data_IF_484637350661
#
_entry.id   IF_484637350661
#
_cell.length_a   1.000
_cell.length_b   1.000
_cell.length_c   1.000
_cell.angle_alpha   90.00
_cell.angle_beta   90.00
_cell.angle_gamma   90.00
#
_symmetry.space_group_name_H-M   'P 1'
#
loop_
_entity.id
_entity.type
_entity.pdbx_description
1 polymer ?
#
# COMPACT_ATOMS: atom_id res chain seq x y z
N UNK A 1 -24.22 23.58 4.63
CA UNK A 1 -24.05 23.20 2.81
C UNK A 1 -24.08 21.72 2.83
N UNK A 2 -22.76 21.39 3.32
CA UNK A 2 -22.51 19.58 3.67
C UNK A 2 -22.96 18.56 3.55
N UNK A 3 -24.39 19.19 4.62
CA UNK A 3 -25.03 18.02 4.55
C UNK A 3 -26.21 17.95 3.55
N UNK A 4 -26.76 18.61 3.44
CA UNK A 4 -27.44 19.03 2.27
C UNK A 4 -27.54 18.35 0.92
N UNK A 5 -26.14 18.51 0.81
CA UNK A 5 -25.28 17.31 -0.87
C UNK A 5 -25.23 16.39 -0.49
N UNK A 6 -25.15 15.17 0.57
CA UNK A 6 -24.89 14.44 1.45
C UNK A 6 -26.36 13.83 1.06
N UNK A 7 -27.35 14.69 1.88
CA UNK A 7 -28.97 14.08 1.52
C UNK A 7 -29.39 14.15 0.12
N UNK A 8 -28.80 14.63 -0.71
CA UNK A 8 -29.31 15.30 -2.02
C UNK A 8 -28.44 13.90 -2.58
N UNK A 9 -27.53 13.66 -2.84
CA UNK A 9 -26.50 12.38 -3.26
C UNK A 9 -26.79 11.08 -2.97
N UNK A 10 -27.70 10.85 -1.64
CA UNK A 10 -27.75 9.50 -0.69
C UNK A 10 -29.48 9.43 -1.76
N UNK A 11 -30.37 10.71 -1.40
CA UNK A 11 -31.93 10.94 -1.94
C UNK A 11 -31.32 9.89 -4.23
N UNK A 12 -31.03 10.91 -4.26
CA UNK A 12 -30.46 11.16 -5.79
C UNK A 12 -30.43 9.09 -6.18
N UNK A 13 -29.04 8.19 -5.45
CA UNK A 13 -28.91 6.99 -5.76
C UNK A 13 -29.42 6.18 -5.51
N UNK A 14 -30.91 6.17 -4.27
CA UNK A 14 -31.74 5.37 -4.31
C UNK A 14 -33.16 5.60 -4.56
N UNK A 15 -33.25 6.89 -5.55
CA UNK A 15 -34.92 7.04 -6.12
C UNK A 15 -34.77 6.59 -6.96
N UNK A 16 -34.15 5.64 -7.57
CA UNK A 16 -34.41 4.08 -8.23
C UNK A 16 -35.72 3.32 -7.71
N UNK A 17 -35.13 2.99 -6.77
CA UNK A 17 -35.82 2.54 -5.27
C UNK A 17 -36.77 2.68 -4.86
N UNK A 18 -37.42 3.84 -5.03
CA UNK A 18 -38.42 4.60 -4.33
C UNK A 18 -39.81 4.24 -4.34
N UNK A 19 -40.57 4.25 -3.90
CA UNK A 19 -42.45 3.89 -4.36
C UNK A 19 -42.67 5.10 -5.48
N UNK A 20 -43.29 5.04 -6.05
CA UNK A 20 -44.10 6.05 -6.89
C UNK A 20 -45.16 6.57 -6.69
N UNK A 21 -45.70 7.58 -6.36
CA UNK A 21 -46.69 7.93 -6.14
C UNK A 21 -47.78 7.61 -4.89
N UNK A 22 -47.04 6.79 -3.54
CA UNK A 22 -47.46 6.54 -2.42
C UNK A 22 -47.04 7.08 -1.24
N UNK A 23 -47.72 7.58 -0.37
CA UNK A 23 -47.08 7.76 1.03
C UNK A 23 -46.63 6.81 1.86
N UNK A 24 -45.56 7.03 2.77
CA UNK A 24 -45.89 6.09 3.68
C UNK A 24 -46.77 5.24 4.44
N UNK A 25 -47.64 6.11 4.38
CA UNK A 25 -49.03 5.83 6.05
C UNK A 25 -50.16 5.22 4.61
N UNK A 26 -50.23 5.54 3.03
CA UNK A 26 -50.84 4.69 2.31
C UNK A 26 -50.23 3.31 1.67
N UNK A 27 -49.05 3.14 2.05
CA UNK A 27 -48.43 1.74 1.66
C UNK A 27 -47.46 1.47 2.52
N UNK A 28 -47.47 1.39 4.01
CA UNK A 28 -46.46 1.02 4.54
C UNK A 28 -44.81 -0.45 4.00
N UNK A 29 -45.50 -1.15 3.40
CA UNK A 29 -44.79 -2.41 2.59
C UNK A 29 -44.25 -2.15 1.62
N UNK A 30 -44.70 -1.18 0.61
CA UNK A 30 -43.83 -0.74 -0.51
C UNK A 30 -42.46 -0.05 0.15
N UNK A 31 -42.73 1.05 1.52
CA UNK A 31 -41.68 2.24 2.00
C UNK A 31 -40.66 0.94 2.35
N UNK A 32 -41.40 0.00 3.10
CA UNK A 32 -40.21 -1.03 4.11
C UNK A 32 -39.34 -1.87 2.67
N UNK A 33 -40.12 -2.41 1.78
CA UNK A 33 -39.28 -3.07 0.44
C UNK A 33 -38.43 -1.93 -0.06
N UNK A 34 -38.30 -0.71 0.05
CA UNK A 34 -37.27 0.29 -0.25
C UNK A 34 -36.20 0.35 0.30
N UNK A 35 -36.48 0.72 1.66
CA UNK A 35 -35.51 0.64 3.11
C UNK A 35 -34.87 -1.12 2.55
N UNK A 36 -35.34 -1.88 2.84
CA UNK A 36 -34.40 -3.24 2.90
C UNK A 36 -33.88 -3.22 0.82
N UNK A 37 -34.25 -2.72 -0.01
CA UNK A 37 -33.76 -3.32 -0.92
C UNK A 37 -32.39 -2.01 -1.16
N UNK A 38 -32.68 -0.84 -0.48
CA UNK A 38 -31.44 -0.03 -1.06
C UNK A 38 -30.12 -0.41 0.07
N UNK A 39 -30.35 -0.67 1.26
CA UNK A 39 -29.17 -1.80 2.01
C UNK A 39 -29.12 -3.12 1.12
N UNK A 40 -29.72 -3.61 0.64
CA UNK A 40 -29.57 -5.06 0.08
C UNK A 40 -28.73 -4.63 -1.35
N UNK A 41 -28.83 -3.80 -2.21
CA UNK A 41 -28.20 -3.25 -3.62
C UNK A 41 -26.88 -3.48 -3.32
N UNK A 42 -26.37 -2.39 -1.92
CA UNK A 42 -25.00 -1.84 -1.54
C UNK A 42 -24.38 -3.07 -1.46
N UNK A 43 -25.18 -4.03 -0.80
CA UNK A 43 -24.23 -5.67 0.17
C UNK A 43 -23.85 -6.24 -1.45
N UNK A 44 -25.14 -6.55 -2.45
CA UNK A 44 -24.86 -6.96 -3.55
C UNK A 44 -23.49 -6.52 -4.69
N UNK A 45 -23.47 -4.97 -4.57
CA UNK A 45 -22.40 -4.62 -5.43
C UNK A 45 -21.41 -4.81 -4.73
N UNK A 46 -21.19 -4.57 -3.63
CA UNK A 46 -19.86 -4.75 -3.12
C UNK A 46 -19.50 -6.07 -3.08
N UNK A 47 -20.62 -6.94 -2.66
CA UNK A 47 -20.07 -8.64 -3.01
C UNK A 47 -19.50 -8.67 -4.41
N UNK A 48 -20.69 -8.43 -5.47
CA UNK A 48 -19.86 -8.69 -6.46
C UNK A 48 -18.96 -8.02 -7.31
N UNK A 49 -18.48 -7.13 -6.70
CA UNK A 49 -17.49 -6.26 -7.26
C UNK A 49 -15.81 -6.92 -6.86
N UNK A 50 -15.93 -7.64 -5.65
CA UNK A 50 -15.18 -8.67 -5.31
C UNK A 50 -15.36 -10.38 -5.78
N UNK A 51 -15.88 -10.78 -6.94
CA UNK A 51 -16.56 -11.59 -7.33
C UNK A 51 -15.34 -11.71 -9.00
N UNK A 52 -14.95 -13.07 -9.05
CA UNK A 52 -13.77 -12.94 -9.84
C UNK A 52 -14.51 -12.88 -11.18
N UNK A 53 -15.76 -13.44 -11.21
CA UNK A 53 -16.21 -13.29 -12.23
C UNK A 53 -16.34 -11.39 -12.89
N UNK A 54 -16.36 -10.55 -12.24
CA UNK A 54 -16.68 -9.34 -12.22
C UNK A 54 -14.92 -8.83 -12.43
N UNK A 55 -14.05 -9.05 -11.92
CA UNK A 55 -12.74 -8.89 -12.02
C UNK A 55 -12.45 -9.23 -13.61
N UNK A 56 -13.14 -10.70 -14.13
CA UNK A 56 -12.60 -11.22 -15.36
C UNK A 56 -13.67 -10.33 -16.38
N UNK A 57 -14.63 -9.71 -15.98
CA UNK A 57 -15.65 -8.77 -16.98
C UNK A 57 -15.38 -7.61 -16.86
N UNK A 58 -13.99 -6.39 -16.35
CA UNK A 58 -13.62 -5.02 -16.34
C UNK A 58 -12.52 -5.57 -16.90
N UNK A 59 -11.50 -6.95 -16.70
CA UNK A 59 -10.47 -6.67 -17.63
C UNK A 59 -10.41 -6.92 -18.50
N UNK A 60 -11.70 -7.54 -19.46
CA UNK A 60 -11.92 -8.08 -20.85
C UNK A 60 -12.47 -6.47 -21.68
N UNK A 61 -13.44 -5.98 -20.44
CA UNK A 61 -13.72 -4.38 -21.11
C UNK A 61 -12.61 -3.78 -21.22
N UNK A 62 -11.42 -3.69 -20.56
CA UNK A 62 -10.45 -2.48 -20.67
C UNK A 62 -9.91 -2.80 -21.66
N UNK A 63 -9.54 -4.46 -21.98
CA UNK A 63 -8.43 -4.99 -23.34
C UNK A 63 -9.28 -4.27 -24.75
N UNK A 64 -10.60 -4.85 -24.46
CA UNK A 64 -11.58 -4.21 -26.11
C UNK A 64 -11.75 -2.46 -26.15
N UNK A 65 -12.08 -1.69 -24.98
CA UNK A 65 -12.26 -0.59 -25.06
C UNK A 65 -10.71 0.00 -25.62
N UNK A 66 -9.64 -0.29 -24.99
CA UNK A 66 -8.63 0.01 -25.90
C UNK A 66 -8.31 -0.42 -27.24
N UNK A 67 -8.03 -1.42 -27.47
CA UNK A 67 -8.31 -1.70 -28.86
C UNK A 67 -8.94 -0.97 -29.76
N UNK A 68 -10.44 -0.61 -29.61
CA UNK A 68 -11.40 0.35 -29.97
C UNK A 68 -10.93 1.27 -30.40
N UNK A 69 -10.55 2.45 -28.89
CA UNK A 69 -10.36 3.62 -29.06
C UNK A 69 -8.62 3.93 -29.62
N UNK A 70 -8.09 2.56 -29.47
CA UNK A 70 -6.67 2.94 -30.46
C UNK A 70 -6.93 3.05 -32.09
N UNK A 71 -7.78 1.94 -32.52
CA UNK A 71 -8.48 2.06 -33.56
C UNK A 71 -9.30 3.40 -34.18
N UNK A 72 -10.08 4.13 -33.47
CA UNK A 72 -10.91 5.37 -33.59
C UNK A 72 -9.69 5.99 -33.78
N UNK A 73 -8.67 6.35 -32.63
CA UNK A 73 -7.53 7.43 -32.81
C UNK A 73 -6.68 7.34 -34.15
N UNK A 74 -6.05 6.40 -34.63
CA UNK A 74 -5.14 5.90 -35.78
C UNK A 74 -5.50 6.61 -36.65
N UNK A 75 -7.00 6.41 -37.48
CA UNK A 75 -7.39 7.09 -38.51
C UNK A 75 -7.12 6.42 -40.05
N UNK A 76 -6.47 5.38 -39.73
CA UNK A 76 -6.06 4.27 -40.65
C UNK A 76 -7.20 3.61 -41.32
N UNK A 77 -8.07 3.38 -40.86
CA UNK A 77 -9.17 2.15 -41.03
C UNK A 77 -10.23 2.84 -40.26
N UNK A 78 -11.17 3.13 -40.93
CA UNK A 78 -12.31 3.36 -40.04
C UNK A 78 -12.98 1.93 -39.73
N UNK A 79 -13.30 2.42 -37.77
CA UNK A 79 -14.59 1.60 -37.45
C UNK A 79 -15.21 0.53 -38.02
N UNK A 80 -15.54 -0.44 -38.04
CA UNK A 80 -16.87 -1.05 -38.64
C UNK A 80 -18.46 -0.47 -37.91
N UNK A 81 -19.07 -0.39 -38.48
CA UNK A 81 -20.56 -0.11 -37.75
C UNK A 81 -20.92 -1.27 -36.37
N UNK A 82 -20.30 -2.19 -36.55
CA UNK A 82 -20.59 -2.97 -35.27
C UNK A 82 -19.22 -2.63 -34.08
N UNK A 83 -18.33 -2.28 -34.92
CA UNK A 83 -17.40 -1.48 -33.71
C UNK A 83 -17.27 -0.61 -33.12
N UNK A 84 -18.10 0.31 -33.75
CA UNK A 84 -18.66 1.54 -33.52
C UNK A 84 -19.75 1.72 -32.67
N UNK A 85 -20.52 0.87 -32.19
CA UNK A 85 -21.59 0.80 -31.54
C UNK A 85 -21.20 -0.27 -30.42
N UNK A 86 -20.35 -1.22 -30.42
CA UNK A 86 -19.84 -1.97 -29.07
C UNK A 86 -18.64 -0.55 -28.33
N UNK A 87 -18.58 0.25 -29.16
CA UNK A 87 -17.49 1.25 -28.42
C UNK A 87 -18.36 2.01 -27.40
N UNK A 88 -19.60 2.29 -27.92
CA UNK A 88 -20.77 3.11 -27.37
C UNK A 88 -21.05 2.37 -26.14
N UNK A 89 -21.30 1.03 -26.69
CA UNK A 89 -21.86 0.16 -25.56
C UNK A 89 -20.83 0.28 -23.90
N UNK A 90 -19.89 0.06 -24.59
CA UNK A 90 -18.89 0.29 -23.54
C UNK A 90 -18.71 1.78 -22.96
N UNK A 91 -18.53 3.02 -23.65
CA UNK A 91 -18.80 4.15 -22.88
C UNK A 91 -20.21 4.32 -22.09
N UNK A 92 -21.38 3.81 -22.57
CA UNK A 92 -22.74 3.94 -21.76
C UNK A 92 -22.45 3.02 -20.42
N UNK A 93 -21.48 1.93 -20.21
CA UNK A 93 -21.32 1.07 -19.13
C UNK A 93 -20.83 1.16 -18.34
N UNK A 94 -19.62 2.09 -18.73
CA UNK A 94 -18.19 2.63 -17.55
C UNK A 94 -18.26 4.03 -17.25
N UNK A 95 -18.08 3.80 -15.69
CA UNK A 95 -17.95 5.63 -15.39
C UNK A 95 -16.89 6.46 -15.74
N UNK A 96 -16.66 7.78 -15.38
CA UNK A 96 -16.31 8.51 -15.92
C UNK A 96 -14.64 8.63 -15.86
N UNK A 97 -14.76 8.12 -14.44
CA UNK A 97 -12.75 8.04 -13.85
C UNK A 97 -12.43 6.71 -14.59
N UNK A 98 -13.07 5.15 -14.84
CA UNK A 98 -12.81 4.33 -15.55
C UNK A 98 -12.30 4.62 -17.56
N UNK A 99 -13.20 5.76 -18.16
CA UNK A 99 -12.68 5.95 -19.74
C UNK A 99 -11.86 7.03 -19.28
N UNK A 100 -11.58 8.20 -18.48
CA UNK A 100 -10.58 8.73 -18.64
C UNK A 100 -8.98 8.09 -18.43
N UNK A 101 -9.30 7.00 -17.72
CA UNK A 101 -8.40 6.35 -17.27
C UNK A 101 -7.76 5.52 -18.60
N UNK A 102 -8.47 4.60 -18.92
CA UNK A 102 -8.50 4.09 -20.02
C UNK A 102 -7.90 4.70 -21.74
N UNK A 103 -8.54 5.61 -21.82
CA UNK A 103 -8.08 6.53 -22.82
C UNK A 103 -6.70 7.21 -22.44
N UNK A 104 -6.08 6.77 -21.20
CA UNK A 104 -4.76 7.26 -20.93
C UNK A 104 -3.64 6.21 -20.89
N UNK A 105 -4.00 5.19 -21.20
CA UNK A 105 -3.69 4.55 -21.33
C UNK A 105 -3.67 3.64 -22.87
N UNK A 106 -4.79 3.82 -23.25
CA UNK A 106 -4.72 3.83 -24.88
C UNK A 106 -3.75 4.88 -25.75
N UNK A 107 -3.50 6.09 -25.32
CA UNK A 107 -3.21 6.68 -25.84
C UNK A 107 -1.26 7.00 -25.68
N UNK A 108 -1.30 6.46 -24.08
CA UNK A 108 0.24 6.07 -24.38
C UNK A 108 0.48 4.91 -24.93
N UNK A 109 -0.10 3.84 -25.06
CA UNK A 109 0.43 2.83 -26.37
C UNK A 109 0.35 2.60 -27.52
N UNK A 110 -0.08 4.16 -28.15
CA UNK A 110 0.07 4.97 -29.75
C UNK A 110 1.10 5.69 -29.55
N UNK A 111 1.26 6.30 -28.40
CA UNK A 111 2.30 6.79 -28.42
C UNK A 111 3.73 6.18 -28.47
N UNK A 112 3.84 4.21 -27.94
CA UNK A 112 4.77 3.51 -28.23
C UNK A 112 4.75 3.50 -29.71
N UNK A 113 3.63 2.77 -30.33
CA UNK A 113 3.34 2.03 -31.64
C UNK A 113 3.98 3.40 -32.65
N UNK A 114 3.38 4.52 -32.33
CA UNK A 114 4.00 5.46 -33.51
C UNK A 114 5.85 5.95 -33.46
N UNK A 115 6.39 5.15 -32.42
CA UNK A 115 7.78 5.40 -32.34
C UNK A 115 8.41 4.83 -33.15
N UNK A 116 8.02 3.58 -33.65
CA UNK A 116 8.33 2.51 -34.80
C UNK A 116 7.83 2.83 -36.09
N UNK A 117 6.99 3.59 -36.39
CA UNK A 117 6.34 4.13 -37.45
C UNK A 117 7.20 5.36 -38.40
N UNK A 118 7.46 4.79 -39.35
CA UNK A 118 8.12 5.92 -40.15
C UNK A 118 7.27 6.95 -40.27
N UNK A 119 7.17 8.22 -39.21
CA UNK A 119 6.74 9.40 -39.68
C UNK A 119 7.13 10.07 -41.11
N UNK A 120 6.86 9.68 -42.56
CA UNK A 120 7.12 10.52 -43.65
C UNK A 120 7.99 11.64 -43.29
N UNK A 121 9.19 11.64 -43.50
CA UNK A 121 9.70 13.23 -43.20
C UNK A 121 9.61 14.30 -43.49
N UNK A 122 8.99 15.02 -42.45
CA UNK A 122 8.27 16.59 -43.25
C UNK A 122 9.10 17.23 -43.83
N UNK A 123 9.52 17.73 -44.64
CA UNK A 123 9.97 18.16 -45.93
C UNK A 123 11.33 19.02 -44.84
N UNK A 124 12.30 18.85 -45.06
CA UNK A 124 13.70 19.39 -44.75
C UNK A 124 13.32 20.90 -44.49
N UNK A 125 13.32 21.18 -43.39
CA UNK A 125 13.93 22.63 -43.18
C UNK A 125 15.09 22.68 -42.70
N UNK A 126 16.00 23.25 -43.51
CA UNK A 126 17.14 23.55 -42.43
C UNK A 126 17.19 24.31 -42.09
N UNK A 127 17.65 24.06 -40.80
CA UNK A 127 17.55 25.12 -39.79
C UNK A 127 18.96 25.61 -39.39
N UNK A 128 19.26 26.28 -39.19
CA UNK A 128 20.81 27.51 -38.48
C UNK A 128 21.93 26.68 -37.83
N UNK A 129 21.98 25.54 -37.65
CA UNK A 129 22.76 24.05 -37.12
C UNK A 129 24.27 24.64 -38.06
N UNK A 130 23.91 24.28 -39.43
CA UNK A 130 24.99 24.43 -40.07
C UNK A 130 25.70 25.87 -40.31
N UNK A 131 24.51 26.49 -39.92
CA UNK A 131 25.67 28.11 -39.64
C UNK A 131 26.88 28.36 -38.99
N UNK A 132 26.60 28.13 -37.77
CA UNK A 132 27.31 27.84 -36.07
C UNK A 132 28.54 26.83 -36.48
N UNK A 133 29.24 26.21 -37.44
CA UNK A 133 29.51 25.38 -37.43
C UNK A 133 30.08 25.59 -39.21
N UNK A 134 31.57 26.17 -39.43
CA UNK A 134 31.89 26.71 -40.28
C UNK A 134 32.16 25.74 -41.67
N UNK A 135 32.09 23.88 -42.09
CA UNK A 135 31.83 23.33 -42.47
C UNK A 135 31.09 22.74 -43.78
N UNK A 136 31.77 22.64 -44.81
CA UNK A 136 31.37 22.33 -45.86
C UNK A 136 31.02 21.03 -45.82
N UNK A 137 29.72 20.85 -46.45
CA UNK A 137 29.49 19.35 -46.82
C UNK A 137 30.19 18.45 -47.75
N UNK A 138 30.92 17.10 -46.69
CA UNK A 138 31.44 16.35 -48.03
C UNK A 138 30.50 15.09 -47.94
N UNK A 139 29.82 14.96 -49.24
CA UNK A 139 28.83 12.94 -49.29
C UNK A 139 29.56 12.73 -48.57
N UNK A 140 28.95 12.29 -47.34
CA UNK A 140 29.17 10.41 -47.56
C UNK A 140 28.45 9.77 -47.69
N UNK A 141 28.21 8.40 -48.25
CA UNK A 141 27.30 7.83 -48.64
C UNK A 141 27.38 7.07 -47.29
N UNK A 142 25.93 6.74 -47.12
CA UNK A 142 25.54 5.90 -45.56
C UNK A 142 25.70 4.71 -46.13
N UNK A 143 26.08 3.42 -46.01
CA UNK A 143 25.74 1.99 -45.83
C UNK A 143 24.52 1.91 -45.35
N UNK A 144 23.41 1.19 -45.96
CA UNK A 144 22.28 0.54 -45.35
C UNK A 144 21.84 -0.12 -44.40
N UNK A 145 23.12 -0.61 -43.37
CA UNK A 145 22.76 -2.15 -42.82
C UNK A 145 23.42 -1.65 -41.35
N UNK A 146 23.01 -0.93 -40.82
CA UNK A 146 23.14 -0.20 -39.23
C UNK A 146 21.55 -0.79 -38.63
N UNK A 147 21.04 -1.84 -38.88
CA UNK A 147 19.43 -2.04 -38.40
C UNK A 147 20.36 -3.05 -37.33
N UNK A 148 20.94 -2.33 -36.05
CA UNK A 148 20.65 -3.67 -35.01
C UNK A 148 19.83 -4.28 -35.10
N UNK A 149 19.84 -6.09 -34.63
CA UNK A 149 19.29 -6.64 -34.62
C UNK A 149 18.23 -6.72 -33.22
N UNK A 150 17.02 -7.27 -32.91
CA UNK A 150 16.40 -7.37 -31.87
C UNK A 150 17.20 -7.69 -30.45
N UNK A 151 18.36 -8.88 -31.09
CA UNK A 151 18.95 -9.64 -29.71
C UNK A 151 20.46 -8.47 -29.25
N UNK A 152 21.20 -8.03 -30.38
CA UNK A 152 21.87 -6.74 -29.84
C UNK A 152 21.66 -5.92 -29.22
N UNK A 153 19.73 -5.30 -29.31
CA UNK A 153 19.39 -4.39 -28.65
C UNK A 153 18.91 -4.92 -27.25
N UNK A 154 18.98 -6.17 -27.09
CA UNK A 154 18.32 -6.92 -26.11
C UNK A 154 19.66 -6.78 -25.22
N UNK A 155 20.90 -6.91 -25.70
CA UNK A 155 22.07 -7.50 -25.39
C UNK A 155 22.73 -5.85 -24.67
N UNK A 156 22.49 -4.95 -25.09
CA UNK A 156 22.62 -3.52 -25.09
C UNK A 156 21.71 -3.13 -23.70
N UNK A 157 20.28 -3.34 -23.84
CA UNK A 157 19.78 -3.18 -22.71
C UNK A 157 19.84 -4.20 -21.01
N UNK A 158 20.32 -5.24 -21.33
CA UNK A 158 20.68 -6.09 -19.98
C UNK A 158 21.91 -5.14 -19.68
N UNK A 159 23.27 -4.66 -20.42
CA UNK A 159 24.05 -4.59 -20.39
C UNK A 159 24.39 -3.19 -19.72
N UNK A 160 23.14 -1.65 -19.94
CA UNK A 160 22.84 -0.92 -19.36
C UNK A 160 21.83 -0.86 -18.29
N UNK A 161 21.38 -2.32 -17.75
CA UNK A 161 20.16 -2.20 -16.78
C UNK A 161 19.30 -1.73 -17.06
N UNK A 162 18.71 -1.22 -18.26
CA UNK A 162 17.10 -0.42 -19.05
C UNK A 162 16.11 -1.22 -18.81
N UNK A 163 15.60 -1.44 -17.67
CA UNK A 163 14.57 -1.97 -18.22
C UNK A 163 13.25 -0.97 -18.37
N UNK A 164 12.73 -1.56 -19.48
CA UNK A 164 11.89 -0.53 -20.57
C UNK A 164 10.69 -0.48 -19.45
N UNK A 165 10.17 -0.99 -18.76
CA UNK A 165 9.09 -1.09 -17.73
C UNK A 165 9.45 -0.11 -16.60
N UNK A 166 10.54 0.02 -15.48
CA UNK A 166 10.95 0.88 -15.14
C UNK A 166 10.67 2.63 -16.08
N UNK A 167 11.76 2.36 -16.80
CA UNK A 167 11.83 3.89 -18.05
C UNK A 167 10.07 3.91 -18.13
N UNK A 168 9.11 3.52 -18.50
CA UNK A 168 7.50 3.67 -18.46
C UNK A 168 7.01 3.81 -17.36
N UNK A 169 7.29 3.71 -16.04
CA UNK A 169 6.75 4.27 -14.77
C UNK A 169 7.80 5.64 -14.47
N UNK A 170 8.86 6.52 -14.36
CA UNK A 170 9.12 7.37 -14.59
C UNK A 170 8.87 8.00 -15.64
N UNK A 171 8.45 7.96 -16.73
CA UNK A 171 7.91 8.87 -17.93
C UNK A 171 6.53 9.42 -17.54
N UNK A 172 5.81 8.78 -16.93
CA UNK A 172 4.54 9.29 -16.59
C UNK A 172 5.00 10.36 -15.28
N UNK A 173 4.62 11.47 -15.75
CA UNK A 173 4.75 12.72 -14.46
C UNK A 173 3.68 13.01 -13.64
N UNK A 174 4.05 11.63 -12.57
CA UNK A 174 2.78 11.65 -11.35
C UNK A 174 3.03 12.19 -10.24
N UNK A 175 2.17 13.34 -9.75
CA UNK A 175 2.50 14.27 -8.91
C UNK A 175 3.03 13.67 -7.78
N UNK A 176 4.18 13.96 -7.01
CA UNK A 176 4.68 13.21 -6.05
C UNK A 176 4.06 12.79 -4.91
N UNK A 177 2.79 13.54 -4.49
CA UNK A 177 2.01 12.86 -3.69
C UNK A 177 1.12 11.65 -3.70
N UNK A 178 1.12 11.36 -5.28
CA UNK A 178 0.45 10.00 -5.88
C UNK A 178 0.78 8.74 -5.05
N UNK A 179 -0.51 8.06 -4.87
CA UNK A 179 0.02 6.89 -3.94
C UNK A 179 0.14 5.71 -4.77
N UNK A 180 1.48 5.10 -5.08
CA UNK A 180 1.46 3.80 -6.17
C UNK A 180 0.84 2.68 -5.39
N UNK A 181 1.12 2.33 -4.02
CA UNK A 181 1.06 1.30 -3.23
C UNK A 181 0.52 2.00 -1.46
N UNK A 182 -0.81 1.23 -1.52
CA UNK A 182 -0.86 1.85 0.23
C UNK A 182 -1.43 0.32 0.54
N UNK A 183 -0.63 -0.62 1.84
CA UNK A 183 -0.96 -1.34 2.72
C UNK A 183 -1.26 -0.75 4.32
N UNK A 184 -2.32 -1.15 4.19
CA UNK A 184 -2.60 -0.93 5.95
C UNK A 184 -3.26 -2.24 6.30
N UNK A 185 -2.66 -2.30 7.65
CA UNK A 185 -2.76 -3.30 8.42
C UNK A 185 -3.67 -3.02 10.15
N UNK A 186 -4.81 -3.48 10.60
CA UNK A 186 -4.95 -2.94 12.03
C UNK A 186 -5.53 -4.34 12.19
N UNK A 187 -5.24 -4.60 14.01
CA UNK A 187 -5.68 -5.70 14.54
C UNK A 187 -6.08 -4.80 15.93
N UNK A 188 -7.16 -4.62 15.94
CA UNK A 188 -7.87 -4.52 17.18
C UNK A 188 -7.23 -4.90 18.68
N UNK A 189 -6.95 -6.17 18.94
CA UNK A 189 -6.30 -6.75 20.21
C UNK A 189 -5.71 -8.07 19.84
N UNK A 190 -4.37 -8.19 20.20
CA UNK A 190 -3.64 -9.34 19.87
C UNK A 190 -3.11 -9.69 21.67
N UNK A 191 -2.86 -11.68 21.43
CA UNK A 191 -2.33 -11.86 22.90
C UNK A 191 -1.00 -12.90 22.02
N UNK A 192 0.06 -12.92 23.09
CA UNK A 192 1.11 -14.13 22.79
C UNK A 192 1.55 -14.50 24.28
N UNK A 193 0.59 -15.70 24.32
CA UNK A 193 1.27 -16.73 25.54
C UNK A 193 2.24 -17.45 25.55
N UNK A 194 3.17 -17.63 26.68
CA UNK A 194 4.31 -18.93 26.88
C UNK A 194 3.65 -19.68 27.65
N UNK A 195 3.66 -21.38 26.82
CA UNK A 195 2.23 -22.52 27.84
C UNK A 195 3.81 -23.01 28.62
N UNK A 196 4.57 -23.35 29.50
CA UNK A 196 4.91 -25.09 29.81
C UNK A 196 4.41 -26.04 30.13
N UNK A 197 4.89 -26.93 29.98
CA UNK A 197 4.10 -28.01 30.10
C UNK A 197 2.88 -28.49 29.65
N UNK A 198 2.01 -28.29 28.73
CA UNK A 198 0.72 -28.02 28.11
C UNK A 198 -0.47 -29.30 28.06
N UNK A 199 0.88 -30.33 28.60
CA UNK A 199 -0.31 -31.68 28.39
C UNK A 199 -0.32 -32.41 30.09
N UNK A 200 0.26 -31.33 30.77
CA UNK A 200 0.01 -31.84 32.29
C UNK A 200 -0.97 -30.52 33.20
N UNK A 201 0.16 -29.81 33.53
CA UNK A 201 -0.05 -28.60 34.70
C UNK A 201 0.47 -27.67 33.88
N UNK A 202 -0.45 -27.17 32.84
CA UNK A 202 0.07 -25.80 32.07
C UNK A 202 0.21 -24.01 33.09
N UNK A 203 1.26 -24.24 32.60
CA UNK A 203 1.93 -23.09 33.52
C UNK A 203 2.00 -21.77 32.65
N UNK A 204 1.00 -20.61 32.28
CA UNK A 204 1.51 -19.72 31.62
C UNK A 204 2.76 -18.47 31.93
N UNK A 205 3.70 -18.91 31.82
CA UNK A 205 4.78 -18.01 32.05
C UNK A 205 5.07 -17.10 31.69
N UNK A 206 4.28 -16.74 30.39
CA UNK A 206 4.29 -15.36 30.00
C UNK A 206 3.01 -14.86 29.15
N UNK A 207 1.95 -13.76 29.63
CA UNK A 207 1.21 -13.29 28.74
C UNK A 207 0.96 -12.36 28.46
N UNK A 208 1.40 -11.80 27.08
CA UNK A 208 1.30 -10.65 26.38
C UNK A 208 0.42 -10.13 25.89
N UNK A 209 -0.14 -9.09 26.22
CA UNK A 209 -1.67 -8.75 25.41
C UNK A 209 -1.16 -6.80 24.93
N UNK A 210 -1.55 -6.74 23.89
CA UNK A 210 -1.55 -5.85 23.18
C UNK A 210 -2.98 -5.36 21.85
N UNK A 211 -3.13 -4.22 21.97
CA UNK A 211 -4.27 -3.46 21.39
C UNK A 211 -3.36 -2.01 20.13
N UNK A 212 -5.12 -1.94 19.53
CA UNK A 212 -4.81 -1.18 18.74
C UNK A 212 -3.09 -0.77 17.68
N UNK A 213 -2.98 -2.42 17.55
CA UNK A 213 -2.16 -2.51 16.46
C UNK A 213 -2.39 -1.78 14.91
N UNK A 214 -1.57 -0.36 14.80
CA UNK A 214 -1.55 -0.53 13.04
C UNK A 214 -0.09 -0.36 12.57
N UNK A 215 -0.38 -0.64 11.11
CA UNK A 215 0.74 -0.97 10.51
C UNK A 215 0.31 -0.22 9.00
N UNK A 216 0.73 0.97 8.44
CA UNK A 216 0.76 1.80 7.68
C UNK A 216 1.42 1.86 6.32
N UNK A 217 1.83 1.14 5.29
CA UNK A 217 3.04 1.02 4.39
C UNK A 217 2.28 1.94 3.26
N UNK A 218 3.03 3.12 2.60
CA UNK A 218 2.86 3.95 1.87
C UNK A 218 4.02 3.90 0.44
N UNK A 219 3.96 3.60 -0.77
CA UNK A 219 4.70 4.08 -2.23
C UNK A 219 4.31 4.83 -2.49
N UNK A 220 5.42 5.78 -2.79
CA UNK A 220 4.93 6.98 -4.16
C UNK A 220 5.79 6.99 -4.68
N UNK A 221 5.84 8.08 -6.23
CA UNK A 221 6.84 8.34 -6.68
C UNK A 221 8.20 8.11 -6.42
N UNK A 222 8.21 9.21 -5.84
CA UNK A 222 9.91 9.17 -4.90
C UNK A 222 10.35 8.86 -3.64
N UNK A 223 9.23 9.07 -2.75
CA UNK A 223 9.00 8.26 -1.66
C UNK A 223 8.42 7.00 -0.84
N UNK A 224 8.48 6.63 0.29
CA UNK A 224 8.68 5.11 0.79
C UNK A 224 8.08 5.55 2.02
N UNK A 225 7.10 5.86 2.74
CA UNK A 225 6.44 5.66 4.29
C UNK A 225 6.13 4.48 4.87
N UNK A 226 6.63 4.24 5.79
CA UNK A 226 6.43 3.21 6.71
C UNK A 226 5.90 3.65 8.40
N UNK A 227 4.54 3.17 8.49
CA UNK A 227 4.24 3.82 9.94
C UNK A 227 3.38 2.67 10.86
N UNK A 228 4.23 2.06 11.69
CA UNK A 228 3.43 1.49 12.97
C UNK A 228 3.29 2.11 14.40
N UNK A 229 2.61 1.79 14.85
CA UNK A 229 1.95 2.10 15.55
C UNK A 229 0.84 1.00 16.81
N UNK A 230 0.73 0.96 18.30
CA UNK A 230 0.90 0.16 19.16
C UNK A 230 -0.18 1.42 20.26
N UNK A 231 -1.31 0.97 20.80
CA UNK A 231 -1.91 1.67 21.60
C UNK A 231 -1.80 1.32 23.03
N UNK A 232 -1.61 0.15 22.99
CA UNK A 232 -1.38 -0.26 24.29
C UNK A 232 -0.28 -1.54 24.57
N UNK A 233 0.02 -1.66 25.81
CA UNK A 233 0.95 -3.30 25.71
C UNK A 233 1.18 -3.14 27.44
N UNK A 234 0.49 -4.89 27.37
CA UNK A 234 0.48 -5.53 28.86
C UNK A 234 1.41 -6.34 28.54
N UNK A 235 2.41 -6.65 30.08
CA UNK A 235 2.78 -8.01 29.93
C UNK A 235 2.29 -9.12 31.82
N UNK A 236 1.57 -9.89 32.11
CA UNK A 236 1.65 -10.36 32.41
C UNK A 236 2.50 -12.14 32.90
N UNK A 237 3.16 -11.76 34.37
CA UNK A 237 3.78 -13.31 35.07
C UNK A 237 2.58 -13.77 35.24
N UNK A 238 2.62 -15.21 35.38
CA UNK A 238 1.98 -16.52 35.65
C UNK A 238 2.81 -17.60 36.23
N UNK A 239 4.15 -17.22 36.14
CA UNK A 239 5.31 -18.24 36.88
C UNK A 239 5.14 -17.84 38.69
N UNK A 240 4.99 -16.20 39.84
CA UNK A 240 4.78 -16.42 40.56
C UNK A 240 3.33 -16.26 41.35
N UNK A 241 2.65 -17.34 41.42
CA UNK A 241 1.21 -17.58 42.32
C UNK A 241 1.08 -16.18 43.48
N UNK A 242 0.13 -15.61 43.69
CA UNK A 242 -0.23 -14.76 44.57
C UNK A 242 0.49 -13.69 44.63
N UNK A 243 1.06 -13.37 43.56
CA UNK A 243 1.66 -12.09 43.33
C UNK A 243 1.09 -10.56 43.76
N UNK A 244 1.16 -9.41 44.14
CA UNK A 244 0.74 -8.70 44.51
C UNK A 244 0.62 -7.57 43.12
N UNK A 245 1.53 -8.23 42.34
CA UNK A 245 1.48 -7.09 41.26
C UNK A 245 2.04 -8.87 39.97
N UNK A 246 0.82 -9.07 39.58
CA UNK A 246 1.11 -10.12 38.43
C UNK A 246 1.20 -9.58 37.11
N UNK A 247 0.62 -8.30 36.67
CA UNK A 247 1.38 -7.32 35.86
C UNK A 247 2.52 -6.55 36.01
N UNK A 248 3.75 -7.22 35.35
CA UNK A 248 4.94 -6.75 34.94
C UNK A 248 5.08 -5.53 33.64
N UNK A 249 5.00 -5.58 32.52
CA UNK A 249 4.45 -4.14 32.32
C UNK A 249 3.25 -3.88 31.76
N UNK A 250 2.91 -2.45 31.88
CA UNK A 250 2.02 -1.54 31.73
C UNK A 250 2.38 -0.14 31.66
N UNK A 251 1.66 0.47 30.14
CA UNK A 251 1.67 1.94 30.15
C UNK A 251 0.85 2.92 31.42
N UNK A 252 1.79 3.44 31.28
CA UNK A 252 1.38 4.35 32.79
C UNK A 252 -0.18 4.98 32.90
N UNK A 253 -0.25 5.42 31.67
CA UNK A 253 -1.48 6.14 31.25
C UNK A 253 -2.90 5.25 31.07
N UNK A 254 -2.47 3.88 31.03
CA UNK A 254 -3.61 2.35 30.33
C UNK A 254 -4.68 2.26 31.56
N UNK A 255 -5.43 2.37 31.24
CA UNK A 255 -6.91 2.36 31.92
C UNK A 255 -6.98 0.88 32.53
N UNK A 256 -6.63 0.33 33.79
CA UNK A 256 -6.80 -0.90 34.54
C UNK A 256 -7.46 -1.81 33.81
N UNK A 257 -8.62 -1.63 33.11
CA UNK A 257 -9.12 -2.78 32.57
C UNK A 257 -9.54 -2.79 30.87
N UNK A 258 -8.84 -3.55 30.11
CA UNK A 258 -8.99 -3.08 28.41
C UNK A 258 -11.04 -3.38 28.55
N UNK A 259 -11.03 -1.75 27.55
CA UNK A 259 -12.04 -1.35 26.94
C UNK A 259 -11.94 -2.39 26.23
N UNK A 260 -13.66 -3.40 26.50
CA UNK A 260 -13.78 -3.76 25.66
C UNK A 260 -15.01 -3.01 24.63
N UNK A 261 -14.59 -2.95 23.82
CA UNK A 261 -15.19 -2.37 22.35
C UNK A 261 -16.12 -3.27 22.02
N UNK A 262 -17.39 -2.84 22.76
CA UNK A 262 -19.06 -3.39 22.65
C UNK A 262 -18.91 -2.78 21.07
N UNK A 263 -19.58 -3.66 20.23
CA UNK A 263 -19.56 -2.94 18.95
C UNK A 263 -21.24 -2.41 18.52
N UNK A 264 -21.54 -1.15 19.06
CA UNK A 264 -22.34 -0.14 19.25
C UNK A 264 -21.78 1.20 19.34
N UNK A 265 -20.77 1.65 19.51
CA UNK A 265 -19.97 2.96 19.56
C UNK A 265 -19.54 3.34 18.19
N UNK A 266 -20.18 3.56 16.90
CA UNK A 266 -19.77 4.21 16.17
C UNK A 266 -19.12 5.49 15.37
N UNK A 267 -19.18 6.48 16.45
CA UNK A 267 -19.38 7.78 16.87
C UNK A 267 -18.07 8.14 17.80
N UNK A 268 -17.09 7.66 18.26
CA UNK A 268 -15.89 8.17 18.78
C UNK A 268 -14.20 7.98 18.05
N UNK A 269 -14.21 9.02 17.26
CA UNK A 269 -12.97 8.80 16.80
C UNK A 269 -12.16 9.40 17.95
N UNK A 270 -12.32 9.08 19.16
CA UNK A 270 -11.37 9.53 20.14
C UNK A 270 -9.38 8.96 19.71
N UNK A 271 -9.06 9.94 18.72
CA UNK A 271 -7.69 9.09 18.39
C UNK A 271 -6.83 8.84 19.65
N UNK A 272 -7.23 7.30 20.33
CA UNK A 272 -6.05 6.96 21.20
C UNK A 272 -5.10 7.41 21.00
N UNK A 273 -4.16 8.32 21.36
CA UNK A 273 -2.65 8.54 21.29
C UNK A 273 -1.79 7.39 21.61
N UNK A 274 -1.60 6.91 20.42
CA UNK A 274 -0.64 5.43 20.30
C UNK A 274 0.10 5.70 21.66
N UNK A 275 0.94 4.36 22.79
CA UNK A 275 1.60 4.31 23.33
C UNK A 275 3.44 4.32 22.63
N UNK A 276 3.25 3.46 21.75
CA UNK A 276 4.44 3.84 20.76
C UNK A 276 3.78 3.78 19.75
N UNK A 277 4.46 4.54 18.57
CA UNK A 277 4.92 5.00 17.68
C UNK A 277 6.22 5.20 16.68
N UNK A 278 6.22 4.75 15.48
CA UNK A 278 7.73 4.18 15.02
C UNK A 278 7.50 4.67 13.10
N UNK A 279 7.85 6.02 12.72
CA UNK A 279 7.36 5.84 11.45
C UNK A 279 8.76 6.41 11.02
N UNK A 280 9.14 6.12 9.57
CA UNK A 280 10.34 6.18 8.72
C UNK A 280 9.74 6.41 7.55
N UNK A 281 10.30 7.96 6.77
CA UNK A 281 9.96 8.11 5.46
C UNK A 281 10.84 8.64 4.31
N UNK A 282 11.55 7.64 3.71
CA UNK A 282 12.64 7.91 2.48
C UNK A 282 11.72 9.67 1.83
N UNK A 283 12.86 10.62 1.11
CA UNK A 283 12.52 11.84 0.81
C UNK A 283 11.05 12.23 0.79
N UNK A 284 10.58 12.77 2.04
CA UNK A 284 9.71 12.92 2.67
C UNK A 284 8.64 14.24 1.36
N UNK A 285 7.91 14.58 1.34
CA UNK A 285 7.22 15.55 0.88
C UNK A 285 7.32 16.88 1.10
N UNK A 286 7.47 16.59 2.20
CA UNK A 286 7.22 18.30 3.11
C UNK A 286 8.44 18.94 3.90
N UNK A 287 9.60 17.79 4.39
CA UNK A 287 10.55 17.87 5.26
C UNK A 287 12.33 17.96 4.03
N UNK A 288 12.73 19.07 4.03
CA UNK A 288 14.08 18.87 3.68
C UNK A 288 15.37 18.19 3.34
N UNK A 289 14.77 16.98 4.18
CA UNK A 289 15.79 15.57 4.40
C UNK A 289 15.39 14.93 3.29
N UNK A 290 16.73 13.42 3.25
CA UNK A 290 16.31 12.47 2.17
C UNK A 290 15.73 11.54 3.24
N UNK A 291 15.45 11.51 4.59
CA UNK A 291 14.98 10.50 5.25
C UNK A 291 14.80 11.51 6.86
N UNK A 292 13.35 10.68 6.93
CA UNK A 292 12.57 11.28 8.11
C UNK A 292 11.89 10.15 8.82
N UNK A 293 12.51 10.24 10.29
CA UNK A 293 12.70 9.18 11.72
C UNK A 293 12.05 9.48 12.72
N UNK A 294 10.58 9.35 12.65
CA UNK A 294 9.70 9.26 13.91
C UNK A 294 9.63 8.55 14.72
N UNK A 295 10.16 8.41 16.41
CA UNK A 295 9.45 8.02 17.40
C UNK A 295 8.85 8.32 18.42
N UNK A 296 8.45 7.77 18.94
CA UNK A 296 6.65 8.48 20.04
C UNK A 296 7.49 7.18 20.89
N UNK A 297 7.54 7.04 22.39
CA UNK A 297 7.23 6.39 23.01
C UNK A 297 6.44 7.10 24.59
N UNK A 298 5.63 6.69 25.11
CA UNK A 298 5.08 6.75 26.25
C UNK A 298 5.61 6.17 27.65
N UNK A 299 5.35 6.99 28.64
CA UNK A 299 6.27 5.86 30.26
C UNK A 299 5.75 4.55 30.27
N UNK A 300 6.36 3.70 30.16
CA UNK A 300 6.27 2.56 30.89
C UNK A 300 6.83 1.92 32.24
N UNK A 301 5.58 1.48 33.03
CA UNK A 301 5.90 1.05 34.40
C UNK A 301 6.47 -0.48 33.78
N UNK A 302 7.88 -0.93 34.28
CA UNK A 302 8.36 -2.21 34.73
C UNK A 302 8.16 -2.63 36.16
N UNK A 303 7.79 -3.94 36.74
CA UNK A 303 8.27 -4.26 37.98
C UNK A 303 9.12 -5.46 37.87
N UNK A 304 10.19 -5.63 38.48
CA UNK A 304 11.32 -6.25 38.29
C UNK A 304 10.71 -7.52 39.00
N UNK A 305 10.65 -8.61 38.45
CA UNK A 305 10.14 -10.17 38.95
C UNK A 305 11.53 -11.11 38.56
N UNK A 306 12.57 -11.59 38.86
CA UNK A 306 13.66 -12.56 39.14
C UNK A 306 13.02 -13.75 38.65
N UNK A 307 12.09 -14.67 39.34
CA UNK A 307 11.24 -15.59 39.38
C UNK A 307 10.65 -15.77 37.52
N UNK A 308 10.37 -14.37 37.27
CA UNK A 308 9.80 -14.22 35.74
C UNK A 308 10.39 -14.44 34.72
N UNK A 309 11.91 -13.97 35.02
CA UNK A 309 12.75 -13.68 34.21
C UNK A 309 13.56 -15.28 33.95
N UNK A 310 13.73 -15.84 35.31
CA UNK A 310 14.26 -16.94 35.30
C UNK A 310 13.76 -18.17 34.22
N UNK A 311 12.01 -17.81 34.37
CA UNK A 311 10.91 -18.92 34.13
C UNK A 311 10.92 -18.90 32.12
N UNK A 312 10.93 -17.30 31.86
CA UNK A 312 11.37 -17.46 30.27
C UNK A 312 12.94 -17.78 29.77
N UNK A 313 13.65 -17.21 30.65
CA UNK A 313 15.28 -17.77 30.11
C UNK A 313 15.15 -19.61 29.78
N UNK A 314 14.61 -20.46 30.85
CA UNK A 314 14.47 -21.92 31.42
C UNK A 314 12.98 -22.03 29.95
N UNK A 315 12.29 -21.53 29.52
CA UNK A 315 11.31 -21.54 28.33
C UNK A 315 12.14 -21.84 27.09
N UNK A 316 12.89 -20.74 26.37
CA UNK A 316 13.88 -20.79 25.72
C UNK A 316 15.52 -21.23 25.29
N UNK A 317 15.36 -22.50 26.62
CA UNK A 317 16.51 -22.80 27.01
C UNK A 317 16.42 -24.38 26.26
N UNK A 318 17.27 -24.68 25.80
CA UNK A 318 16.90 -25.83 24.91
C UNK A 318 17.00 -26.90 25.64
N UNK A 319 16.62 -27.99 25.53
CA UNK A 319 16.86 -29.40 26.41
C UNK A 319 18.26 -29.76 25.53
N UNK A 320 18.76 -30.69 26.17
CA UNK A 320 20.28 -30.94 25.70
C UNK A 320 20.34 -31.89 24.93
N UNK A 321 19.10 -32.86 25.07
CA UNK A 321 18.91 -33.95 23.49
C UNK A 321 18.61 -33.42 22.07
N UNK A 322 18.37 -32.44 22.40
CA UNK A 322 18.13 -31.58 20.76
C UNK A 322 19.11 -30.55 20.37
N UNK A 323 20.35 -30.41 20.99
CA UNK A 323 21.48 -29.17 21.16
C UNK A 323 22.14 -29.09 19.44
N UNK A 324 21.86 -30.07 18.84
CA UNK A 324 22.81 -30.15 17.05
C UNK A 324 21.54 -30.08 16.33
N UNK A 325 20.16 -30.30 16.46
CA UNK A 325 19.22 -29.79 16.04
C UNK A 325 18.59 -27.65 15.70
N UNK A 326 18.85 -28.03 17.47
CA UNK A 326 18.89 -26.45 17.70
C UNK A 326 19.85 -25.50 17.16
N UNK A 327 20.63 -25.86 17.34
CA UNK A 327 22.33 -25.79 16.84
C UNK A 327 22.20 -25.27 15.71
N UNK A 328 21.99 -26.21 14.43
CA UNK A 328 21.56 -25.54 13.16
C UNK A 328 20.85 -24.42 13.29
N UNK A 329 19.57 -24.41 13.97
CA UNK A 329 18.77 -23.08 13.54
C UNK A 329 19.04 -22.10 13.79
N UNK A 330 19.92 -22.13 15.16
CA UNK A 330 20.74 -21.37 16.05
C UNK A 330 21.36 -20.37 15.07
N UNK A 331 22.40 -21.09 13.81
CA UNK A 331 23.29 -20.54 13.11
C UNK A 331 22.78 -20.30 12.00
N UNK A 332 21.95 -20.54 11.36
CA UNK A 332 21.02 -20.23 10.27
C UNK A 332 20.07 -18.85 10.84
N UNK A 333 19.79 -18.79 11.60
CA UNK A 333 19.38 -17.50 12.03
C UNK A 333 20.06 -16.42 12.90
N UNK A 334 21.55 -16.92 13.06
CA UNK A 334 22.44 -15.79 13.28
C UNK A 334 22.83 -15.41 12.10
N UNK A 335 23.50 -16.23 11.40
CA UNK A 335 23.66 -15.90 9.92
C UNK A 335 22.97 -14.93 9.17
N UNK A 336 21.51 -14.80 9.44
CA UNK A 336 20.56 -14.09 8.68
C UNK A 336 20.34 -12.85 9.83
N UNK A 337 20.11 -12.89 10.35
CA UNK A 337 20.24 -11.44 11.69
C UNK A 337 22.03 -10.89 11.24
N UNK A 338 22.85 -11.31 11.74
CA UNK A 338 24.18 -11.21 11.33
C UNK A 338 23.99 -10.00 10.27
N UNK A 339 23.88 -11.15 8.66
CA UNK A 339 23.77 -10.55 7.35
C UNK A 339 22.83 -9.32 7.70
N UNK A 340 21.75 -9.45 8.09
CA UNK A 340 20.54 -8.50 8.10
C UNK A 340 21.49 -6.95 8.77
N UNK A 341 22.25 -7.02 10.28
CA UNK A 341 22.76 -6.25 10.55
C UNK A 341 24.09 -5.39 10.45
N UNK A 342 24.86 -6.19 9.60
CA UNK A 342 25.68 -6.03 7.98
C UNK A 342 25.59 -4.84 7.26
N UNK A 343 24.74 -5.59 6.77
CA UNK A 343 23.46 -4.46 5.34
C UNK A 343 22.97 -3.22 6.17
N UNK A 344 22.16 -3.09 7.42
CA UNK A 344 21.84 -2.16 7.61
C UNK A 344 22.77 -1.22 7.97
N UNK A 345 23.92 -1.67 8.62
CA UNK A 345 25.25 -0.78 9.11
C UNK A 345 26.11 -0.43 8.20
N UNK A 346 26.11 -1.04 7.21
CA UNK A 346 26.80 -0.87 5.44
C UNK A 346 25.95 0.35 5.21
N UNK A 347 24.34 0.25 5.19
CA UNK A 347 23.72 1.07 4.54
C UNK A 347 22.94 2.31 4.87
N UNK A 348 23.27 2.30 6.54
CA UNK A 348 23.71 3.46 7.01
C UNK A 348 25.29 4.41 7.31
N UNK A 349 26.06 3.44 7.08
CA UNK A 349 27.03 3.90 6.85
C UNK A 349 27.26 4.83 5.75
N UNK A 350 26.81 4.10 4.60
CA UNK A 350 26.69 4.83 3.06
C UNK A 350 26.01 6.07 3.19
N UNK A 351 24.28 5.77 3.77
CA UNK A 351 23.66 7.04 4.02
C UNK A 351 24.52 8.62 4.43
N UNK A 352 25.20 8.30 5.20
CA UNK A 352 26.25 9.31 6.18
C UNK A 352 27.28 9.30 5.58
N UNK A 353 28.03 8.66 4.86
CA UNK A 353 29.02 9.07 3.92
C UNK A 353 28.65 9.66 2.40
N UNK A 354 27.44 9.29 1.73
CA UNK A 354 26.99 10.19 0.81
C UNK A 354 26.51 11.49 1.39
N UNK A 355 26.59 11.93 2.29
CA UNK A 355 26.20 13.49 3.06
C UNK A 355 24.26 13.79 2.78
N UNK A 356 23.56 12.05 2.67
CA UNK A 356 22.32 12.28 2.74
C UNK A 356 21.37 12.88 4.23
N UNK A 357 20.72 13.97 4.26
CA UNK A 357 20.45 14.37 5.29
C UNK A 357 19.24 13.97 6.38
N UNK A 358 19.41 13.31 7.49
CA UNK A 358 18.61 12.45 8.19
C UNK A 358 17.58 13.24 9.47
N UNK A 359 17.05 13.73 9.04
CA UNK A 359 15.91 13.99 9.96
C UNK A 359 15.18 13.48 10.87
N UNK A 360 15.66 13.29 12.42
CA UNK A 360 15.18 12.29 13.62
C UNK A 360 14.49 13.53 14.07
N UNK A 361 12.94 13.08 14.76
CA UNK A 361 12.54 13.46 15.63
C UNK A 361 11.96 12.52 16.90
N UNK A 362 12.41 12.31 17.76
CA UNK A 362 11.99 11.79 18.96
C UNK A 362 11.12 12.13 20.00
N UNK A 363 10.16 11.54 20.74
CA UNK A 363 8.88 12.65 21.22
C UNK A 363 8.49 11.63 22.17
N UNK A 364 9.24 12.25 23.98
CA UNK A 364 9.16 11.28 25.21
C UNK A 364 8.81 12.22 25.90
N UNK A 365 7.06 11.76 25.91
CA UNK A 365 6.31 12.67 26.91
C UNK A 365 6.42 12.40 28.54
N UNK A 366 7.32 13.35 29.16
CA UNK A 366 7.49 13.22 30.84
C UNK A 366 6.39 14.05 31.19
N UNK A 367 5.45 13.31 31.80
CA UNK A 367 4.72 13.63 32.51
C UNK A 367 5.68 13.34 34.19
N UNK A 368 5.81 13.92 35.21
CA UNK A 368 6.52 13.64 36.74
C UNK A 368 5.26 13.67 37.39
#
# INVERSE_FOLDING_TARGET
MVDLFHYFILHQEYKKFAPKGVRPKEDPRAWFKFAGNAVLSKIHDRNRRWSWGYFKERRDDRIRYIELFKKKKKQTEPLSPDEAKELEKLEWKLDYEDMRFWRSLARNQLKKENIGVKKQPPKQKQGWVAWAWGSKPQESEEDPDTTMTEEQRKELYDAIEYDEKTALAETVDLPKETVKMQIEASLNTGSFTLKRDPHKNTVEVLSLYFDAFKAKFLQRPESLFADISLGGLRVNDGTTPSSLFPQIVRVKDAPEKPKLLTNGDEDSEESTDPFFQFQIETNPLHDAGDLAVTAKLKPLEVIWNPHFLVGIVQFFKPPERHMESIGALMESAGATVEGLRQQTRAGLEFALEEHKTINAKSTTDHRT
#
